data_IF_839086173514
#
_entry.id   IF_839086173514
#
_cell.length_a   1.000
_cell.length_b   1.000
_cell.length_c   1.000
_cell.angle_alpha   90.00
_cell.angle_beta   90.00
_cell.angle_gamma   90.00
#
_symmetry.space_group_name_H-M   'P 1'
#
loop_
_entity.id
_entity.type
_entity.pdbx_description
1 polymer ?
#
# COMPACT_ATOMS: atom_id res chain seq x y z
N UNK A 1 13.26 11.49 -11.64
CA UNK A 1 12.97 11.81 -10.50
C UNK A 1 11.26 11.41 -10.25
N UNK A 2 11.09 10.57 -9.44
CA UNK A 2 9.80 9.63 -8.74
C UNK A 2 8.64 11.19 -8.57
N UNK A 3 8.86 12.24 -7.86
CA UNK A 3 8.23 12.79 -7.15
C UNK A 3 7.62 13.76 -8.37
N UNK A 4 8.03 13.57 -9.77
CA UNK A 4 7.05 14.30 -10.54
C UNK A 4 5.71 13.67 -11.08
N UNK A 5 5.67 12.41 -10.51
CA UNK A 5 4.62 11.45 -10.46
C UNK A 5 3.96 11.38 -9.18
N UNK A 6 4.43 11.20 -8.12
CA UNK A 6 3.81 11.28 -6.60
C UNK A 6 4.04 12.43 -6.08
N UNK A 7 2.95 13.05 -5.67
CA UNK A 7 2.40 14.20 -5.15
C UNK A 7 2.76 14.29 -3.21
N UNK A 8 3.44 15.00 -2.65
CA UNK A 8 4.00 15.03 -1.41
C UNK A 8 3.19 14.14 -0.35
N UNK A 9 2.25 14.55 -0.80
CA UNK A 9 0.48 13.84 0.37
C UNK A 9 0.68 12.60 -0.18
N UNK A 10 0.97 11.82 -1.78
CA UNK A 10 1.39 10.50 -1.66
C UNK A 10 2.20 9.79 -0.98
N UNK A 11 3.62 10.19 -0.87
CA UNK A 11 4.37 9.79 -0.28
C UNK A 11 4.82 9.08 0.65
N UNK A 12 3.76 8.94 1.79
CA UNK A 12 3.54 7.99 2.82
C UNK A 12 2.73 6.77 1.74
N UNK A 13 2.31 6.54 1.19
CA UNK A 13 1.60 5.51 -0.26
C UNK A 13 2.92 4.64 -0.64
N UNK A 14 3.30 5.84 -1.41
CA UNK A 14 5.03 5.22 -1.75
C UNK A 14 5.44 4.28 -0.61
N UNK A 15 5.60 4.82 0.14
CA UNK A 15 6.68 4.21 1.48
C UNK A 15 5.98 2.70 1.95
N UNK A 16 4.56 2.47 2.13
CA UNK A 16 4.12 1.47 2.03
C UNK A 16 3.89 0.47 1.33
N UNK A 17 4.25 0.90 0.30
CA UNK A 17 4.42 0.05 -1.37
C UNK A 17 5.75 -0.01 -1.26
N UNK A 18 6.87 0.97 -0.90
CA UNK A 18 8.46 0.55 -1.23
C UNK A 18 8.94 -0.33 -0.47
N UNK A 19 8.63 -0.11 1.00
CA UNK A 19 9.67 -0.29 2.17
C UNK A 19 8.74 -0.42 3.66
N UNK A 20 9.43 -1.67 4.43
CA UNK A 20 8.98 -1.73 5.98
C UNK A 20 9.15 -0.68 6.62
N UNK A 21 8.13 0.01 7.12
CA UNK A 21 8.51 1.79 7.81
C UNK A 21 7.88 1.87 9.05
N UNK A 22 8.21 2.42 10.60
CA UNK A 22 7.35 2.24 11.14
C UNK A 22 7.25 3.71 11.75
N UNK A 23 7.45 4.86 10.87
CA UNK A 23 6.49 5.67 11.37
C UNK A 23 6.37 6.94 10.46
N UNK A 24 5.28 7.04 10.18
CA UNK A 24 4.24 8.45 9.35
C UNK A 24 3.04 8.72 9.59
N UNK A 25 2.47 9.72 9.05
CA UNK A 25 1.25 10.15 8.93
C UNK A 25 0.08 9.85 7.51
N UNK A 26 -0.70 9.74 7.86
CA UNK A 26 -1.49 9.54 6.44
C UNK A 26 -2.89 9.99 7.11
N UNK A 27 -3.60 11.56 6.53
CA UNK A 27 -5.02 11.88 6.47
C UNK A 27 -5.60 10.68 5.20
N UNK A 28 -6.48 10.53 6.00
CA UNK A 28 -7.68 9.28 5.23
C UNK A 28 -8.97 10.29 5.24
N UNK A 29 -8.86 10.93 3.67
CA UNK A 29 -10.06 11.59 3.37
C UNK A 29 -11.31 10.51 3.20
N UNK A 30 -12.43 10.64 3.64
CA UNK A 30 -13.02 10.04 3.82
C UNK A 30 -15.03 10.52 2.63
N UNK A 31 -14.56 11.74 2.37
CA UNK A 31 -15.99 13.02 1.52
C UNK A 31 -15.35 13.77 1.96
N UNK A 32 -15.83 15.04 0.98
CA UNK A 32 -15.25 16.69 1.08
C UNK A 32 -15.86 16.93 2.52
N UNK A 33 -14.68 17.25 3.52
CA UNK A 33 -14.61 17.98 4.33
C UNK A 33 -15.01 16.78 5.89
N UNK A 34 -14.90 15.37 5.31
CA UNK A 34 -14.96 14.47 6.48
C UNK A 34 -13.45 13.45 6.53
N UNK A 35 -12.72 13.67 7.06
CA UNK A 35 -11.20 13.61 7.47
C UNK A 35 -10.50 12.91 8.71
N UNK A 36 -9.56 12.00 8.58
CA UNK A 36 -9.28 11.22 10.04
C UNK A 36 -7.64 10.81 9.67
N UNK A 37 -6.97 11.61 10.95
CA UNK A 37 -5.43 11.25 10.63
C UNK A 37 -5.21 9.97 11.43
N UNK A 38 -4.45 9.37 10.63
CA UNK A 38 -3.66 7.82 11.14
C UNK A 38 -1.96 8.50 11.62
N UNK A 39 -1.44 7.70 12.17
CA UNK A 39 -0.72 7.19 12.27
C UNK A 39 0.01 6.07 12.39
N UNK A 40 0.81 5.66 11.43
CA UNK A 40 1.84 4.79 11.34
C UNK A 40 2.57 4.19 12.31
N UNK A 41 2.46 2.90 12.99
CA UNK A 41 3.18 2.09 13.74
C UNK A 41 3.88 1.16 13.87
N UNK A 42 3.63 0.33 12.38
CA UNK A 42 4.58 -0.67 11.62
C UNK A 42 3.71 -0.89 10.21
N UNK A 43 4.10 -0.71 9.22
CA UNK A 43 4.08 -1.43 8.22
C UNK A 43 5.00 -2.51 7.85
N UNK A 44 4.40 -3.48 6.57
CA UNK A 44 5.25 -4.35 6.05
C UNK A 44 4.32 -4.64 5.10
N UNK A 45 5.59 -4.96 4.22
CA UNK A 45 5.04 -5.13 2.34
C UNK A 45 5.87 -6.56 2.18
N UNK A 46 5.10 -7.37 1.45
CA UNK A 46 5.76 -8.42 0.88
C UNK A 46 5.17 -8.70 -1.00
N UNK A 47 6.26 -8.98 -1.94
CA UNK A 47 5.64 -9.21 -2.96
C UNK A 47 6.31 -10.78 -3.14
N UNK A 48 4.91 -11.03 -4.04
CA UNK A 48 4.46 -12.49 -4.41
C UNK A 48 4.55 -12.36 -5.71
N UNK A 49 5.40 -12.99 -6.52
CA UNK A 49 5.57 -12.88 -8.03
C UNK A 49 5.38 -14.19 -8.22
N UNK A 50 4.68 -14.59 -9.47
CA UNK A 50 4.96 -16.16 -10.22
C UNK A 50 4.95 -15.96 -11.60
N UNK A 51 5.58 -17.41 -12.05
CA UNK A 51 5.60 -17.05 -13.60
C UNK A 51 6.16 -16.13 -14.41
N UNK A 52 7.19 -15.92 -13.88
CA UNK A 52 8.11 -14.36 -13.87
C UNK A 52 8.98 -14.40 -15.64
N UNK A 53 9.01 -16.02 -15.84
CA UNK A 53 10.10 -15.78 -16.75
C UNK A 53 8.45 -16.18 -18.32
N UNK A 54 7.26 -15.80 -18.11
CA UNK A 54 6.74 -16.54 -18.48
C UNK A 54 5.23 -15.58 -18.74
N UNK A 55 3.99 -16.22 -18.08
CA UNK A 55 3.27 -15.41 -17.73
C UNK A 55 3.37 -14.85 -16.91
N UNK A 56 4.21 -13.54 -16.10
CA UNK A 56 4.47 -13.07 -15.00
C UNK A 56 2.87 -12.42 -14.33
N UNK A 57 2.70 -12.49 -12.68
CA UNK A 57 1.77 -12.20 -12.28
C UNK A 57 2.05 -11.51 -10.58
N UNK A 58 1.51 -10.46 -10.18
CA UNK A 58 2.57 -10.02 -9.05
C UNK A 58 1.30 -9.83 -8.32
N UNK A 59 1.42 -10.07 -6.78
CA UNK A 59 0.27 -9.75 -5.53
C UNK A 59 1.41 -8.91 -4.72
N UNK A 60 0.84 -7.50 -4.31
CA UNK A 60 1.35 -7.08 -3.29
C UNK A 60 0.83 -6.80 -2.30
N UNK A 61 1.13 -7.70 -1.21
CA UNK A 61 0.79 -7.87 0.72
C UNK A 61 1.25 -6.87 0.72
N UNK A 62 0.36 -5.99 1.68
CA UNK A 62 0.53 -5.01 2.66
C UNK A 62 -0.23 -5.05 4.08
N UNK A 63 0.42 -5.01 5.02
CA UNK A 63 0.16 -4.90 6.43
C UNK A 63 0.28 -4.07 7.09
N UNK A 64 -0.50 -3.06 7.71
CA UNK A 64 -0.25 -1.76 8.43
C UNK A 64 -1.04 -2.46 10.08
N UNK A 65 -0.50 -1.30 10.80
CA UNK A 65 -0.81 -1.19 12.03
C UNK A 65 -0.72 0.15 12.07
N UNK A 66 -1.95 0.83 12.35
CA UNK A 66 -2.08 2.24 12.26
C UNK A 66 -3.03 2.28 13.80
N UNK A 67 -2.38 3.83 14.27
CA UNK A 67 -3.38 4.00 15.64
C UNK A 67 -3.90 5.33 15.18
N UNK A 68 -5.11 5.91 15.90
CA UNK A 68 -5.86 7.03 15.45
C UNK A 68 -6.35 7.12 16.69
N UNK A 69 -6.58 8.89 17.22
CA UNK A 69 -7.08 9.68 18.08
C UNK A 69 -8.69 8.96 18.15
N UNK A 70 -8.93 9.93 17.67
CA UNK A 70 -10.34 9.78 17.26
C UNK A 70 -10.99 10.01 15.82
N UNK A 71 -12.60 9.23 15.73
CA UNK A 71 -12.83 9.38 14.18
C UNK A 71 -14.30 9.75 14.68
N UNK A 72 -15.19 10.74 13.91
CA UNK A 72 -16.53 11.15 14.04
C UNK A 72 -16.80 10.02 13.92
N UNK A 73 -18.24 10.09 14.85
CA UNK A 73 -19.63 9.28 14.28
C UNK A 73 -19.67 7.36 15.24
N UNK A 74 -18.14 7.37 15.72
CA UNK A 74 -17.74 5.90 15.81
C UNK A 74 -17.31 6.03 17.56
N UNK A 75 -17.49 5.01 18.02
CA UNK A 75 -16.39 4.68 19.01
C UNK A 75 -15.55 3.25 19.41
N UNK A 76 -14.66 4.15 19.64
CA UNK A 76 -13.09 3.11 19.21
C UNK A 76 -13.26 2.53 20.27
N UNK A 77 -13.77 2.36 21.62
CA UNK A 77 -13.85 1.03 22.46
C UNK A 77 -14.62 -0.23 22.07
N UNK A 78 -15.45 0.60 20.97
CA UNK A 78 -16.20 -0.67 19.83
C UNK A 78 -15.55 -1.67 19.51
N UNK A 79 -15.19 -2.65 19.09
CA UNK A 79 -14.64 -3.50 18.36
C UNK A 79 -15.68 -3.62 17.03
N UNK A 80 -16.74 -3.60 16.97
CA UNK A 80 -17.51 -3.45 16.01
C UNK A 80 -17.30 -2.31 15.18
N UNK A 81 -17.26 -0.62 15.64
CA UNK A 81 -16.95 0.22 14.94
C UNK A 81 -15.21 0.45 14.95
N UNK A 82 -14.00 0.18 15.59
CA UNK A 82 -13.06 -0.47 14.76
C UNK A 82 -13.11 -1.26 13.11
N UNK A 83 -13.77 -2.39 13.29
CA UNK A 83 -14.14 -3.31 12.03
C UNK A 83 -14.13 -2.18 11.21
N UNK A 84 -15.49 -1.41 11.60
CA UNK A 84 -15.60 -0.72 10.23
C UNK A 84 -15.04 0.27 9.67
N UNK A 85 -13.93 0.80 10.59
CA UNK A 85 -12.66 1.77 10.47
C UNK A 85 -11.69 1.27 9.77
N UNK A 86 -11.63 0.05 9.92
CA UNK A 86 -10.61 -0.66 8.92
C UNK A 86 -10.76 -1.35 7.99
N UNK A 87 -12.04 -1.32 7.71
CA UNK A 87 -12.76 -2.19 6.48
C UNK A 87 -12.28 -0.62 5.27
N UNK A 88 -13.28 0.43 6.05
CA UNK A 88 -13.46 1.87 5.12
C UNK A 88 -12.03 2.38 4.80
N UNK A 89 -11.06 2.09 5.47
CA UNK A 89 -9.89 2.70 5.39
C UNK A 89 -9.07 1.82 4.44
N UNK A 90 -9.30 0.25 4.62
CA UNK A 90 -8.62 -0.33 3.33
C UNK A 90 -9.24 -0.26 2.16
N UNK A 91 -10.62 0.05 1.74
CA UNK A 91 -11.32 0.69 0.79
C UNK A 91 -10.99 2.19 0.13
N UNK A 92 -10.56 3.21 1.10
CA UNK A 92 -9.60 4.51 0.67
C UNK A 92 -8.22 4.24 0.31
N UNK A 93 -7.65 3.43 1.02
CA UNK A 93 -6.62 3.83 0.77
C UNK A 93 -5.64 2.52 -0.22
N UNK A 94 -6.44 1.19 -0.01
CA UNK A 94 -6.03 -0.08 -1.16
C UNK A 94 -6.49 0.71 -2.49
N UNK A 95 -7.51 1.16 -2.83
CA UNK A 95 -7.92 1.81 -3.83
C UNK A 95 -6.33 2.96 -4.37
N UNK A 96 -6.08 3.72 -3.72
CA UNK A 96 -5.05 4.63 -3.96
C UNK A 96 -3.84 4.25 -4.39
N UNK A 97 -3.50 2.91 -3.21
CA UNK A 97 -2.15 2.10 -3.72
C UNK A 97 -2.24 1.37 -5.45
N UNK A 98 -3.77 0.81 -5.07
CA UNK A 98 -4.22 0.35 -6.70
C UNK A 98 -3.81 1.32 -7.89
N UNK A 99 -4.43 2.61 -7.93
CA UNK A 99 -4.33 3.71 -8.71
C UNK A 99 -2.72 4.08 -8.86
N UNK A 100 -1.69 4.16 -7.85
CA UNK A 100 -0.44 4.08 -7.76
C UNK A 100 0.59 3.13 -8.45
N UNK A 101 0.08 2.02 -7.91
CA UNK A 101 0.60 0.78 -9.09
C UNK A 101 0.33 0.83 -10.75
N UNK A 102 -0.93 1.23 -10.57
CA UNK A 102 -1.10 1.14 -12.11
C UNK A 102 -0.34 2.54 -12.88
N UNK A 103 -0.71 3.87 -12.49
CA UNK A 103 0.35 4.37 -12.74
C UNK A 103 2.10 4.72 -13.03
N UNK A 104 2.52 3.32 -12.15
CA UNK A 104 3.51 3.23 -12.48
C UNK A 104 3.85 2.28 -13.56
N UNK A 105 2.99 1.03 -14.08
CA UNK A 105 2.86 0.50 -15.43
C UNK A 105 2.54 1.20 -16.50
N UNK A 106 1.53 2.54 -16.85
CA UNK A 106 1.31 3.17 -17.62
C UNK A 106 2.33 4.19 -17.64
N UNK A 107 2.93 4.74 -17.07
CA UNK A 107 4.73 5.33 -17.16
C UNK A 107 5.50 4.31 -17.51
N UNK A 108 5.58 3.19 -17.84
CA UNK A 108 6.42 2.37 -17.71
C UNK A 108 8.08 2.29 -16.91
N UNK A 109 7.38 2.51 -15.24
CA UNK A 109 8.66 2.72 -14.77
C UNK A 109 8.20 1.74 -13.16
N UNK A 110 9.19 1.70 -12.67
CA UNK A 110 9.17 0.19 -11.78
C UNK A 110 10.22 1.22 -10.72
N UNK A 111 9.76 2.47 -9.66
CA UNK A 111 9.90 2.62 -8.34
C UNK A 111 10.22 2.23 -7.38
N UNK A 112 9.03 0.37 -7.15
CA UNK A 112 9.14 -0.45 -6.04
C UNK A 112 10.07 -1.52 -6.25
N UNK A 113 10.74 -1.46 -7.81
CA UNK A 113 11.68 -2.37 -7.52
C UNK A 113 11.16 -4.26 -8.13
N UNK A 114 10.10 -4.31 -8.30
CA UNK A 114 9.34 -5.33 -8.79
C UNK A 114 10.68 -6.35 -9.89
N UNK A 115 10.95 -5.41 -10.62
CA UNK A 115 12.05 -6.79 -11.59
C UNK A 115 12.87 -7.17 -10.77
N UNK A 116 13.98 -6.40 -9.41
CA UNK A 116 14.68 -6.99 -8.48
C UNK A 116 14.14 -7.88 -7.92
N UNK A 117 12.98 -7.54 -7.27
CA UNK A 117 11.99 -8.71 -6.60
C UNK A 117 11.96 -10.32 -7.10
N UNK A 118 11.28 -9.78 -8.66
CA UNK A 118 11.24 -10.88 -9.86
C UNK A 118 12.43 -11.81 -9.62
N UNK A 119 13.81 -11.22 -10.12
CA UNK A 119 14.97 -11.37 -10.61
C UNK A 119 15.64 -12.34 -9.30
N UNK A 120 15.44 -11.38 -7.83
CA UNK A 120 16.29 -12.33 -6.46
C UNK A 120 15.36 -13.50 -6.59
N UNK A 121 14.16 -14.01 -7.02
CA UNK A 121 13.39 -15.51 -6.69
C UNK A 121 13.01 -16.47 -8.32
N UNK A 122 13.31 -15.90 -9.27
CA UNK A 122 13.77 -16.63 -9.75
C UNK A 122 14.94 -16.71 -10.85
N UNK A 123 15.43 -17.89 -11.43
CA UNK A 123 16.40 -18.69 -11.38
C UNK A 123 16.74 -18.69 -13.35
N UNK A 124 17.76 -18.07 -13.51
CA UNK A 124 17.82 -17.96 -15.39
C UNK A 124 16.49 -16.93 -15.43
N UNK A 125 16.44 -15.90 -14.77
CA UNK A 125 15.46 -14.67 -15.02
C UNK A 125 15.94 -14.08 -16.15
N UNK A 126 14.57 -13.84 -17.25
CA UNK A 126 14.66 -13.51 -18.63
C UNK A 126 15.00 -11.73 -18.20
N UNK A 127 15.27 -11.14 -18.35
CA UNK A 127 15.33 -9.66 -17.57
C UNK A 127 14.72 -8.61 -19.20
N UNK A 128 14.72 -9.21 -20.33
CA UNK A 128 13.93 -8.65 -21.62
C UNK A 128 12.60 -8.97 -21.49
N UNK A 129 12.37 -10.27 -21.42
CA UNK A 129 10.67 -10.58 -20.79
C UNK A 129 10.49 -9.50 -19.99
N UNK A 130 10.70 -9.61 -18.98
CA UNK A 130 10.16 -8.93 -18.08
C UNK A 130 9.46 -7.38 -18.34
N UNK A 131 10.75 -6.70 -18.75
CA UNK A 131 10.92 -5.59 -19.12
C UNK A 131 9.66 -5.20 -19.77
N UNK A 132 9.45 -6.12 -20.95
CA UNK A 132 8.48 -6.39 -22.32
C UNK A 132 6.86 -6.54 -21.59
N UNK A 133 6.91 -7.26 -20.82
CA UNK A 133 6.11 -7.70 -20.03
C UNK A 133 5.26 -6.45 -19.12
N UNK A 134 5.98 -5.68 -17.97
CA UNK A 134 5.93 -5.10 -17.26
C UNK A 134 4.86 -3.94 -17.42
N UNK A 135 4.31 -3.27 -18.62
CA UNK A 135 3.44 -2.75 -18.47
C UNK A 135 2.06 -3.75 -18.73
N UNK A 136 1.58 -4.65 -18.93
CA UNK A 136 0.57 -5.37 -18.57
C UNK A 136 0.74 -6.38 -17.57
N UNK A 137 1.40 -6.35 -17.01
CA UNK A 137 1.49 -7.45 -15.96
C UNK A 137 0.36 -7.48 -15.17
N UNK A 138 -0.40 -8.38 -14.60
CA UNK A 138 -1.45 -8.22 -13.90
C UNK A 138 -0.95 -7.99 -12.33
N UNK A 139 -1.34 -7.09 -11.70
CA UNK A 139 -0.79 -6.69 -10.28
C UNK A 139 -2.06 -6.16 -9.07
N UNK A 140 -1.58 -6.80 -8.43
CA UNK A 140 -2.90 -7.04 -7.38
C UNK A 140 -2.50 -6.52 -5.61
N UNK A 141 -3.00 -5.40 -5.11
CA UNK A 141 -2.67 -5.03 -4.00
C UNK A 141 -3.54 -5.09 -2.81
N UNK A 142 -3.20 -6.14 -1.84
CA UNK A 142 -3.97 -6.73 -1.13
C UNK A 142 -3.46 -5.84 0.36
N UNK A 143 -4.45 -4.76 0.77
CA UNK A 143 -4.15 -3.85 2.01
C UNK A 143 -4.86 -5.01 3.41
N UNK A 144 -4.43 -4.86 4.14
CA UNK A 144 -4.95 -5.50 5.56
C UNK A 144 -4.29 -4.48 6.68
N UNK A 145 -5.69 -3.69 7.53
CA UNK A 145 -5.28 -2.76 8.54
C UNK A 145 -5.93 -3.10 9.99
N UNK A 146 -5.06 -2.89 10.50
CA UNK A 146 -5.09 -3.17 12.09
C UNK A 146 -4.99 -1.92 13.02
N UNK A 147 -6.38 -1.29 13.21
CA UNK A 147 -6.58 -0.34 13.66
C UNK A 147 -6.65 -0.08 15.41
N UNK A 148 -5.27 0.50 15.93
CA UNK A 148 -4.92 0.59 17.37
C UNK A 148 -5.89 1.78 18.02
N UNK A 149 -6.56 1.72 19.09
CA UNK A 149 -6.65 3.10 19.54
C UNK A 149 -5.55 3.99 20.80
N UNK A 150 -4.81 4.95 20.44
CA UNK A 150 -4.09 5.65 21.44
C UNK A 150 -4.80 6.56 22.06
N UNK A 151 -5.04 6.16 23.33
CA UNK A 151 -5.41 6.39 24.66
C UNK A 151 -6.07 6.09 25.56
N UNK A 152 -5.07 5.12 26.16
CA UNK A 152 -5.76 5.25 28.15
C UNK A 152 -4.29 4.40 28.19
N UNK A 153 -3.75 6.17 28.91
CA UNK A 153 -2.71 5.86 29.93
C UNK A 153 -3.48 5.09 31.08
N UNK A 154 -3.85 4.48 31.59
CA UNK A 154 -4.01 4.64 33.19
C UNK A 154 -2.93 4.97 34.07
#
# INVERSE_FOLDING_TARGET
YIGKYIPYEDGFLYKVLSENFKLGSYEIKWKENDFTDINNVESRVHYHISNANQDPKVRIEVKMKASLLEVQGYDLGKAVDLKKIEARAEQVIGKKLNEMVTMFQENNIDPIALGDHAKSKTRNFNQKHWEEAYPDIPIEVDLDIEMIQTGIAE
#
